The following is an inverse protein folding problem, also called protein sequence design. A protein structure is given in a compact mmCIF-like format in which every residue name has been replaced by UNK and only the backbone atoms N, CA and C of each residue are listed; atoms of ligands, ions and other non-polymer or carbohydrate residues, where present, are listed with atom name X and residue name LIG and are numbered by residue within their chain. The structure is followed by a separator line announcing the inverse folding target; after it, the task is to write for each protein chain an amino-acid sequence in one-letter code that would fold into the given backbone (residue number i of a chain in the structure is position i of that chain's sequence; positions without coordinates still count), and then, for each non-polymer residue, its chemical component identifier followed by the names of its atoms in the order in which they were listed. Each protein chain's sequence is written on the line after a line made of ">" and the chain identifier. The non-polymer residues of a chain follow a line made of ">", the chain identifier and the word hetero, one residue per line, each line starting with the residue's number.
data_IF_345057218517
#
_entry.id   IF_345057218517
#
_cell.length_a   1.000
_cell.length_b   1.000
_cell.length_c   1.000
_cell.angle_alpha   90.00
_cell.angle_beta   90.00
_cell.angle_gamma   90.00
#
_symmetry.space_group_name_H-M   'P 1'
#
loop_
_entity.id
_entity.type
_entity.pdbx_description
1 polymer ?
#
# COMPACT_ATOMS: atom_id res chain seq x y z
N UNK A 1 -9.22 44.67 15.31
CA UNK A 1 -8.29 43.82 15.64
C UNK A 1 -8.36 42.45 14.75
N UNK A 2 -7.61 41.70 13.98
CA UNK A 2 -7.39 40.40 13.23
C UNK A 2 -7.43 39.88 14.40
N UNK A 3 -8.02 38.78 14.48
CA UNK A 3 -7.57 37.83 15.14
C UNK A 3 -7.24 36.66 14.24
N UNK A 4 -6.81 35.41 15.24
CA UNK A 4 -6.36 34.02 14.51
C UNK A 4 -7.34 33.33 13.95
N UNK A 5 -8.54 33.60 14.67
CA UNK A 5 -9.53 32.58 14.14
C UNK A 5 -10.30 33.31 12.67
N UNK A 6 -10.07 34.95 12.51
CA UNK A 6 -10.71 35.35 11.14
C UNK A 6 -9.75 34.84 9.89
N UNK A 7 -8.23 34.81 10.74
CA UNK A 7 -7.31 34.31 9.33
C UNK A 7 -7.49 32.71 9.13
N UNK A 8 -7.65 32.09 10.02
CA UNK A 8 -7.92 30.68 9.97
C UNK A 8 -9.05 30.77 8.62
N UNK A 9 -10.40 30.87 8.94
CA UNK A 9 -11.56 30.90 8.59
C UNK A 9 -11.31 31.31 7.29
N UNK A 10 -10.47 32.59 7.11
CA UNK A 10 -10.26 32.78 6.06
C UNK A 10 -9.32 32.04 4.47
N UNK A 11 -8.52 31.12 5.33
CA UNK A 11 -7.66 29.72 4.96
C UNK A 11 -8.51 28.75 4.85
N UNK A 12 -9.26 28.30 5.29
CA UNK A 12 -10.96 27.36 5.15
C UNK A 12 -11.60 28.28 3.99
N UNK A 13 -11.52 28.86 3.43
CA UNK A 13 -12.32 29.21 2.37
C UNK A 13 -12.32 28.55 1.02
N UNK A 14 -13.06 27.59 0.71
CA UNK A 14 -12.60 26.72 -1.08
C UNK A 14 -12.89 27.56 -2.17
N UNK A 15 -13.51 28.99 -1.84
CA UNK A 15 -14.24 29.55 -3.02
C UNK A 15 -13.11 31.02 -2.84
N UNK A 16 -12.45 31.50 -2.08
CA UNK A 16 -11.83 32.92 -1.83
C UNK A 16 -10.79 33.35 -1.56
N UNK A 17 -10.33 31.82 -0.66
CA UNK A 17 -9.49 31.66 0.04
C UNK A 17 -7.93 32.89 0.06
N UNK A 18 -7.44 33.01 -1.37
CA UNK A 18 -6.61 33.51 -1.70
C UNK A 18 -6.87 34.95 -1.56
N UNK A 19 -7.59 35.14 -2.00
CA UNK A 19 -7.94 36.82 -2.18
C UNK A 19 -8.63 37.52 -0.85
N UNK A 20 -9.40 36.72 0.17
CA UNK A 20 -9.61 37.06 1.09
C UNK A 20 -8.15 36.99 2.18
N UNK A 21 -7.27 36.53 2.55
CA UNK A 21 -5.74 36.28 2.62
C UNK A 21 -5.14 37.16 2.27
N UNK A 22 -5.30 37.48 0.65
CA UNK A 22 -4.31 39.09 0.00
C UNK A 22 -5.11 39.72 0.73
N UNK A 23 -5.89 40.36 0.88
CA UNK A 23 -6.91 41.22 1.22
C UNK A 23 -6.65 41.71 2.65
N UNK A 24 -6.35 40.34 3.24
CA UNK A 24 -6.16 41.13 5.36
C UNK A 24 -4.22 40.94 5.48
N UNK A 25 -4.12 40.80 4.31
CA UNK A 25 -2.13 41.07 4.33
C UNK A 25 -2.33 42.81 3.95
N UNK A 26 -2.62 42.97 2.63
CA UNK A 26 -2.13 44.10 2.07
C UNK A 26 -3.06 45.30 2.72
N UNK A 27 -3.82 44.97 3.97
CA UNK A 27 -4.72 46.04 4.09
C UNK A 27 -4.10 45.64 5.75
N UNK A 28 -4.11 45.04 6.56
CA UNK A 28 -3.65 44.57 8.24
C UNK A 28 -2.52 43.78 8.32
N UNK A 29 -1.62 43.70 7.29
CA UNK A 29 -0.16 42.60 7.01
C UNK A 29 -0.15 42.56 8.75
N UNK A 30 0.38 43.54 9.32
CA UNK A 30 1.37 43.72 10.50
C UNK A 30 0.31 42.92 11.50
N UNK A 31 -0.97 43.00 11.45
CA UNK A 31 -1.87 42.11 12.73
C UNK A 31 -2.23 41.13 12.30
N UNK A 32 -1.56 40.53 11.20
CA UNK A 32 -2.34 38.70 10.86
C UNK A 32 -0.85 38.06 10.95
N UNK A 33 -1.31 37.39 12.14
CA UNK A 33 -0.59 36.10 12.81
C UNK A 33 -1.08 35.13 11.45
N UNK A 34 0.57 34.19 11.34
CA UNK A 34 0.02 33.55 10.64
C UNK A 34 0.53 32.32 11.66
N UNK A 35 -0.46 31.57 12.07
CA UNK A 35 -0.24 30.42 12.82
C UNK A 35 0.15 29.11 12.54
N UNK A 36 -0.01 28.19 13.06
CA UNK A 36 0.62 26.72 12.20
C UNK A 36 -1.05 26.39 12.05
N UNK A 37 -2.53 26.66 13.26
CA UNK A 37 -3.73 26.27 12.70
C UNK A 37 -4.37 26.87 10.82
N UNK A 38 -3.56 28.51 10.98
CA UNK A 38 -3.61 28.61 9.54
C UNK A 38 -2.47 27.97 8.62
N UNK A 39 -2.11 27.83 8.69
CA UNK A 39 -1.20 27.03 7.51
C UNK A 39 -1.67 25.40 7.43
N UNK A 40 -2.14 24.94 8.36
CA UNK A 40 -2.41 23.41 8.05
C UNK A 40 -4.42 23.99 7.59
N UNK A 41 -4.83 24.62 7.87
CA UNK A 41 -6.82 24.89 7.43
C UNK A 41 -5.73 25.14 5.96
N UNK A 42 -5.17 26.28 5.60
CA UNK A 42 -4.73 26.40 3.95
C UNK A 42 -4.19 25.23 3.16
N UNK A 43 -3.20 24.25 4.19
CA UNK A 43 -3.10 22.73 3.33
C UNK A 43 -3.99 21.80 2.71
N UNK A 44 -5.34 21.89 4.49
CA UNK A 44 -6.25 21.04 4.19
C UNK A 44 -7.41 21.59 3.31
N UNK A 45 -7.35 23.03 2.88
CA UNK A 45 -8.23 23.04 1.88
C UNK A 45 -8.80 22.46 0.56
N UNK A 46 -9.45 22.48 0.13
CA UNK A 46 -9.73 21.13 -0.81
C UNK A 46 -9.40 22.05 -2.44
N UNK A 47 -9.51 23.36 -2.12
CA UNK A 47 -9.61 23.89 -3.98
C UNK A 47 -8.75 25.16 -4.02
N UNK A 48 -8.72 26.37 -2.62
CA UNK A 48 -7.94 27.28 -2.83
C UNK A 48 -6.20 26.86 -2.05
N UNK A 49 -6.38 25.66 -1.80
CA UNK A 49 -5.01 25.49 -0.86
C UNK A 49 -3.51 25.66 -1.30
N UNK A 50 -3.63 25.41 -2.85
CA UNK A 50 -2.41 25.56 -3.41
C UNK A 50 -2.21 27.06 -3.39
N UNK A 51 -2.89 27.88 -3.45
CA UNK A 51 -3.25 29.58 -3.65
C UNK A 51 -2.93 29.93 -2.41
N UNK A 52 -3.26 29.63 -1.26
CA UNK A 52 -3.24 30.17 0.10
C UNK A 52 -2.04 29.71 0.46
N UNK A 53 -1.57 28.76 -0.01
CA UNK A 53 -0.10 28.42 0.53
C UNK A 53 0.94 29.36 0.35
N UNK A 54 1.13 29.16 -1.28
CA UNK A 54 1.87 29.86 -1.97
C UNK A 54 1.54 31.65 -1.63
N UNK A 55 1.05 32.04 -1.64
CA UNK A 55 0.24 33.28 -1.07
C UNK A 55 1.40 33.58 0.47
N UNK A 56 0.56 32.82 1.27
CA UNK A 56 1.61 32.56 2.22
C UNK A 56 2.64 32.56 2.53
N UNK A 57 3.48 31.36 1.27
CA UNK A 57 5.10 31.77 1.76
C UNK A 57 5.79 32.70 0.81
N UNK A 58 5.00 33.26 -0.57
CA UNK A 58 5.98 34.26 -1.07
C UNK A 58 5.76 35.74 0.19
N UNK A 59 4.86 35.73 1.03
CA UNK A 59 4.34 37.20 1.81
C UNK A 59 4.87 37.27 2.69
N UNK A 60 5.10 35.63 3.34
CA UNK A 60 5.02 35.47 5.21
C UNK A 60 6.05 34.43 5.27
N UNK A 61 6.68 34.05 4.39
CA UNK A 61 7.68 32.87 4.26
C UNK A 61 8.31 32.13 5.45
N UNK A 62 8.74 33.10 6.27
CA UNK A 62 9.42 33.44 7.46
C UNK A 62 8.64 32.63 9.02
N UNK A 63 7.09 33.51 8.71
CA UNK A 63 6.24 33.10 9.65
C UNK A 63 5.73 32.53 9.35
N UNK A 64 5.86 30.97 8.48
CA UNK A 64 5.10 29.69 8.13
C UNK A 64 6.09 28.75 8.74
N UNK A 65 5.42 28.15 10.05
CA UNK A 65 5.63 26.41 10.29
C UNK A 65 5.04 25.79 9.45
N UNK A 66 6.09 24.55 8.87
CA UNK A 66 5.92 23.46 8.63
C UNK A 66 6.03 22.21 9.78
N UNK A 67 4.58 21.80 10.64
CA UNK A 67 4.91 21.02 11.13
C UNK A 67 4.48 19.80 10.57
N UNK A 68 4.54 18.55 11.65
CA UNK A 68 4.05 17.22 10.81
C UNK A 68 2.74 17.26 10.46
N UNK A 69 1.60 18.45 11.33
CA UNK A 69 0.37 18.04 11.24
C UNK A 69 -0.18 19.13 10.05
N UNK A 70 0.54 19.93 9.49
CA UNK A 70 0.63 20.49 8.26
C UNK A 70 0.64 19.65 7.11
N UNK A 71 1.68 18.98 6.94
CA UNK A 71 2.49 18.21 6.17
C UNK A 71 1.06 17.22 5.80
N UNK A 72 0.62 16.39 6.89
CA UNK A 72 -0.58 15.09 7.40
C UNK A 72 -1.76 15.92 6.49
N UNK A 73 -1.84 17.56 6.70
CA UNK A 73 -3.22 18.02 6.40
C UNK A 73 -2.92 17.85 4.84
N UNK A 74 -2.38 18.30 4.24
CA UNK A 74 -1.53 18.35 2.91
C UNK A 74 -1.79 16.67 2.03
N UNK A 75 -0.99 15.85 2.72
CA UNK A 75 -0.93 14.77 2.16
C UNK A 75 -2.52 14.04 2.38
N UNK A 76 -3.28 14.09 3.42
CA UNK A 76 -4.81 13.92 3.28
C UNK A 76 -5.75 14.34 2.18
N UNK A 77 -5.13 15.63 2.00
CA UNK A 77 -6.00 16.63 1.35
C UNK A 77 -6.45 16.10 -0.03
N UNK A 78 -7.90 15.34 -0.58
CA UNK A 78 -7.71 14.71 -1.78
C UNK A 78 -8.17 15.66 -2.89
N UNK A 79 -8.65 17.07 -2.82
CA UNK A 79 -8.64 18.10 -3.83
C UNK A 79 -7.42 18.26 -4.38
N UNK A 80 -6.90 19.63 -3.53
CA UNK A 80 -5.50 20.35 -3.78
C UNK A 80 -4.09 20.07 -3.33
N UNK A 81 -4.33 18.71 -2.72
CA UNK A 81 -3.09 18.38 -1.44
C UNK A 81 -1.98 17.92 -2.48
N UNK A 82 -2.15 17.65 -3.62
CA UNK A 82 -1.17 16.80 -4.62
C UNK A 82 -0.13 18.26 -4.39
N UNK A 83 -0.72 19.50 -5.58
CA UNK A 83 0.12 20.48 -5.29
C UNK A 83 0.51 21.15 -4.50
N UNK A 84 -0.32 21.08 -3.23
CA UNK A 84 -0.17 21.84 -2.04
C UNK A 84 1.10 20.94 -1.37
N UNK A 85 1.27 19.85 -1.70
CA UNK A 85 2.40 19.07 -1.19
C UNK A 85 3.94 18.66 -2.08
N UNK A 86 3.69 18.76 -3.11
CA UNK A 86 4.57 19.19 -4.47
C UNK A 86 5.33 20.82 -3.94
N UNK A 87 4.51 22.03 -3.90
CA UNK A 87 4.66 23.23 -3.29
C UNK A 87 5.35 23.25 -2.15
N UNK A 88 5.28 22.66 -0.90
CA UNK A 88 5.74 22.36 0.20
C UNK A 88 7.13 21.65 0.19
N UNK A 89 7.30 20.61 -0.86
CA UNK A 89 7.97 19.89 -1.11
C UNK A 89 9.54 20.51 -1.45
N UNK A 90 9.19 21.56 -2.88
CA UNK A 90 10.00 22.43 -3.51
C UNK A 90 10.61 23.71 -2.53
N UNK A 91 9.30 24.10 -1.97
CA UNK A 91 10.20 25.59 -1.66
C UNK A 91 10.57 25.33 0.07
N UNK A 92 10.25 24.26 0.73
CA UNK A 92 10.46 24.20 1.92
C UNK A 92 10.57 22.41 2.61
N UNK A 93 11.57 21.96 1.39
CA UNK A 93 11.53 20.64 1.55
C UNK A 93 12.52 19.96 3.12
N UNK A 94 13.50 21.15 3.57
CA UNK A 94 14.39 20.63 4.67
C UNK A 94 13.31 20.46 5.76
N UNK A 95 12.16 21.42 6.01
CA UNK A 95 11.25 21.62 6.88
C UNK A 95 10.41 20.28 7.16
N UNK A 96 10.20 19.26 5.88
CA UNK A 96 9.29 18.39 6.39
C UNK A 96 9.71 17.26 7.07
N UNK A 97 8.90 16.66 7.83
CA UNK A 97 8.83 15.37 8.37
C UNK A 97 8.23 14.72 7.92
N UNK A 98 8.88 13.57 7.23
CA UNK A 98 8.02 12.68 6.51
C UNK A 98 7.50 11.20 7.68
N UNK A 99 6.51 11.53 8.50
CA UNK A 99 6.48 10.44 9.34
C UNK A 99 5.98 9.25 8.81
N UNK A 100 5.39 8.52 9.23
CA UNK A 100 4.55 7.28 9.50
C UNK A 100 3.09 7.65 9.06
N UNK A 101 2.72 8.93 10.04
CA UNK A 101 0.97 9.19 9.88
C UNK A 101 0.96 10.16 8.21
N UNK A 102 1.97 10.70 8.04
CA UNK A 102 2.06 11.24 6.15
C UNK A 102 1.90 10.62 5.24
N UNK A 103 2.61 9.41 5.44
CA UNK A 103 3.14 8.86 4.37
C UNK A 103 1.77 7.46 4.41
N UNK A 104 1.03 7.20 5.38
CA UNK A 104 -0.32 6.59 5.59
C UNK A 104 -1.49 7.37 5.06
N UNK A 105 -1.35 8.69 5.78
CA UNK A 105 -2.35 9.80 4.88
C UNK A 105 -2.58 10.04 3.37
N UNK A 106 -1.07 9.82 2.66
CA UNK A 106 -0.76 9.74 1.58
C UNK A 106 -1.51 8.65 0.69
N UNK A 107 -0.91 7.50 0.90
CA UNK A 107 -1.41 6.19 0.86
C UNK A 107 -3.26 5.91 0.83
N UNK A 108 -3.80 6.64 1.92
CA UNK A 108 -5.18 6.75 1.84
C UNK A 108 -5.80 7.59 0.78
N UNK A 109 -4.79 8.74 0.17
CA UNK A 109 -5.15 9.70 -0.50
C UNK A 109 -6.29 9.28 -1.68
N UNK A 110 -7.45 9.44 -2.25
CA UNK A 110 -7.99 8.99 -3.00
C UNK A 110 -8.05 10.11 -4.18
N UNK A 111 -7.32 10.91 -3.88
CA UNK A 111 -7.36 12.59 -4.75
C UNK A 111 -6.80 11.98 -6.43
N UNK A 112 -7.32 12.71 -6.95
CA UNK A 112 -7.13 12.63 -8.80
C UNK A 112 -6.27 13.18 -9.44
N UNK A 113 -5.53 13.51 -8.26
CA UNK A 113 -4.08 14.48 -8.83
C UNK A 113 -3.60 13.52 -9.82
N UNK A 114 -2.41 14.50 -10.97
CA UNK A 114 -1.76 13.50 -12.10
C UNK A 114 -0.94 12.23 -11.35
N UNK A 115 -0.30 12.75 -10.49
CA UNK A 115 0.83 12.61 -9.73
C UNK A 115 0.37 12.21 -7.78
N UNK A 116 0.61 10.45 -7.86
CA UNK A 116 0.20 9.90 -6.16
C UNK A 116 1.09 11.03 -5.44
N UNK A 117 0.92 11.28 -3.99
CA UNK A 117 1.50 12.06 -2.94
C UNK A 117 2.60 10.70 -2.23
N UNK A 118 1.94 9.73 -2.51
CA UNK A 118 3.47 8.61 -2.08
C UNK A 118 4.49 8.94 -2.93
N UNK A 119 4.42 8.81 -4.52
CA UNK A 119 5.42 8.90 -5.46
C UNK A 119 6.06 10.24 -5.36
N UNK A 120 5.58 11.32 -5.22
CA UNK A 120 5.93 12.73 -4.49
C UNK A 120 7.10 12.28 -3.36
N UNK A 121 6.55 11.86 -2.46
CA UNK A 121 7.33 11.56 -1.00
C UNK A 121 8.64 10.54 -1.19
N UNK A 122 8.38 9.74 -2.05
CA UNK A 122 8.97 8.55 -2.73
C UNK A 122 10.59 9.59 -3.22
N UNK A 123 10.33 10.12 -3.80
CA UNK A 123 11.19 10.73 -5.28
C UNK A 123 11.64 12.03 -4.80
N UNK A 124 11.40 12.79 -3.67
CA UNK A 124 11.96 14.20 -2.84
C UNK A 124 12.62 13.89 -1.92
N UNK A 125 11.92 12.35 -0.42
CA UNK A 125 12.11 12.73 0.27
C UNK A 125 12.08 11.06 0.87
N UNK A 126 12.67 10.12 -0.34
CA UNK A 126 13.01 8.92 -0.29
C UNK A 126 13.29 8.12 0.96
N UNK A 127 14.56 8.46 1.38
CA UNK A 127 15.27 8.17 2.27
C UNK A 127 14.42 8.11 3.84
N UNK A 128 13.72 9.35 3.99
CA UNK A 128 12.74 9.32 4.98
C UNK A 128 11.27 8.68 5.24
N UNK A 129 11.56 7.99 4.31
CA UNK A 129 9.83 7.60 4.37
C UNK A 129 10.17 6.15 4.59
N UNK A 130 9.28 6.06 5.97
CA UNK A 130 9.32 4.47 6.36
C UNK A 130 8.04 3.97 6.26
N UNK A 131 7.89 2.63 5.73
CA UNK A 131 6.86 1.69 5.13
C UNK A 131 6.59 0.68 6.36
N UNK A 132 5.71 0.89 7.37
CA UNK A 132 5.05 0.58 8.19
C UNK A 132 3.44 -0.49 7.09
N UNK A 133 3.51 -1.57 8.21
CA UNK A 133 2.00 -2.67 8.05
C UNK A 133 1.21 -1.15 7.77
N UNK A 134 0.91 -0.55 8.90
CA UNK A 134 -0.31 0.65 8.85
C UNK A 134 -0.31 1.17 7.17
N UNK A 135 1.09 1.67 6.65
CA UNK A 135 0.54 2.54 5.35
C UNK A 135 1.13 1.08 4.29
N UNK A 136 1.40 -0.01 4.58
CA UNK A 136 0.79 -1.58 3.44
C UNK A 136 -0.70 -1.08 3.66
N UNK A 137 -1.39 -1.63 4.86
CA UNK A 137 -3.07 -1.59 5.25
C UNK A 137 -3.84 -0.17 4.43
N UNK A 138 -3.19 0.70 4.58
CA UNK A 138 -3.71 2.32 3.86
C UNK A 138 -3.92 1.93 2.39
N UNK A 139 -2.77 1.44 1.51
CA UNK A 139 -2.33 1.76 0.40
C UNK A 139 -3.30 0.44 -0.05
N UNK A 140 -3.83 -1.01 0.55
CA UNK A 140 -4.59 -1.66 0.07
C UNK A 140 -5.74 -1.70 0.14
N UNK A 141 -5.96 -0.55 1.24
CA UNK A 141 -7.61 0.15 1.06
C UNK A 141 -7.78 1.02 0.10
N UNK A 142 -7.01 1.32 -0.73
CA UNK A 142 -7.20 2.49 -1.52
C UNK A 142 -7.61 1.56 -3.02
N UNK A 143 -9.02 1.58 -3.14
CA UNK A 143 -9.39 1.00 -4.44
C UNK A 143 -9.58 1.89 -5.59
N UNK A 144 -8.73 3.23 -5.45
CA UNK A 144 -8.51 4.31 -6.95
C UNK A 144 -7.33 4.04 -6.94
N UNK A 145 -5.91 3.83 -6.10
CA UNK A 145 -4.61 4.22 -6.87
C UNK A 145 -3.91 2.93 -5.95
N UNK A 146 -4.40 2.38 -5.24
CA UNK A 146 -3.75 1.11 -4.09
C UNK A 146 -2.98 0.49 -4.90
N UNK A 147 -2.99 0.10 -6.29
CA UNK A 147 -2.06 -1.06 -7.01
C UNK A 147 -1.01 -0.19 -6.89
N UNK A 148 -1.35 1.29 -7.55
CA UNK A 148 0.08 1.71 -7.83
C UNK A 148 0.82 2.32 -6.73
N UNK A 149 0.39 2.53 -5.56
CA UNK A 149 0.74 3.18 -4.63
C UNK A 149 1.34 1.72 -4.16
N UNK A 150 1.16 0.53 -4.01
CA UNK A 150 1.97 -0.69 -3.63
C UNK A 150 2.99 -1.09 -4.28
N UNK A 151 2.65 -0.84 -5.84
CA UNK A 151 3.84 -1.89 -6.70
C UNK A 151 4.97 -0.49 -6.17
N UNK A 152 4.49 1.05 -6.22
CA UNK A 152 5.62 1.87 -5.83
C UNK A 152 6.49 1.48 -4.69
N UNK A 153 5.68 1.36 -3.46
CA UNK A 153 6.24 0.97 -2.50
C UNK A 153 7.12 -0.45 -2.33
N UNK A 154 6.74 -1.38 -3.24
CA UNK A 154 7.64 -2.58 -3.28
C UNK A 154 8.44 -2.38 -3.90
N UNK A 155 8.72 -2.01 -5.35
CA UNK A 155 9.41 -1.60 -6.34
C UNK A 155 10.72 -0.54 -5.59
N UNK A 156 10.48 0.88 -4.70
CA UNK A 156 11.38 1.43 -4.61
C UNK A 156 11.95 1.65 -2.86
N UNK A 157 11.68 0.59 -2.32
CA UNK A 157 11.70 -0.39 -0.96
C UNK A 157 11.95 -1.35 -0.34
N UNK A 158 12.33 -2.12 -1.49
CA UNK A 158 12.90 -3.28 -0.98
C UNK A 158 13.13 -4.29 0.82
N UNK A 159 14.38 -3.19 0.90
CA UNK A 159 14.58 -3.67 2.32
C UNK A 159 14.33 -3.14 3.52
N UNK A 160 12.93 -1.53 3.17
CA UNK A 160 12.37 -1.03 4.57
C UNK A 160 11.08 -2.04 4.53
N UNK A 161 10.30 -2.64 3.76
CA UNK A 161 8.94 -3.30 3.87
C UNK A 161 9.33 -4.27 4.89
N UNK A 162 8.60 -3.90 5.95
CA UNK A 162 8.85 -5.33 6.92
C UNK A 162 8.09 -6.53 6.44
N UNK A 163 7.91 -7.56 5.71
CA UNK A 163 7.04 -8.37 5.35
C UNK A 163 6.92 -9.16 6.35
N UNK A 164 5.49 -8.83 7.19
CA UNK A 164 5.27 -9.88 8.26
C UNK A 164 3.78 -10.80 7.65
N UNK A 165 3.43 -12.06 8.31
CA UNK A 165 2.24 -12.85 7.57
C UNK A 165 1.42 -12.14 7.24
N UNK A 166 0.85 -10.89 8.16
CA UNK A 166 -0.38 -9.85 8.21
C UNK A 166 -0.15 -9.06 6.71
N UNK A 167 0.74 -8.24 6.63
CA UNK A 167 1.44 -8.35 5.00
C UNK A 167 1.38 -9.00 4.07
N UNK A 168 1.60 -9.86 4.07
CA UNK A 168 1.78 -11.25 2.70
C UNK A 168 -0.05 -11.64 2.63
N UNK A 169 -0.82 -11.97 3.59
CA UNK A 169 -2.31 -11.82 3.66
C UNK A 169 -2.81 -10.94 2.89
N UNK A 170 -2.25 -9.72 3.09
CA UNK A 170 -3.45 -8.12 3.07
C UNK A 170 -2.76 -8.22 1.47
N UNK A 171 -1.88 -8.27 0.68
CA UNK A 171 -1.08 -8.17 -0.22
C UNK A 171 -2.11 -9.31 -1.39
N UNK A 172 -1.76 -10.59 -0.89
CA UNK A 172 -2.58 -11.58 -1.54
C UNK A 172 -4.14 -11.90 -1.50
N UNK A 173 -4.62 -11.17 -0.80
CA UNK A 173 -6.49 -11.07 -1.01
C UNK A 173 -6.63 -9.73 -1.36
N UNK A 174 -5.90 -8.68 -1.93
CA UNK A 174 -6.26 -7.35 -2.22
C UNK A 174 -6.15 -7.25 -3.48
N UNK A 175 -4.37 -7.79 -4.13
CA UNK A 175 -4.06 -7.45 -5.25
C UNK A 175 -4.10 -8.38 -6.44
N UNK A 176 -3.56 -8.08 -7.38
CA UNK A 176 -3.73 -9.29 -8.32
C UNK A 176 -2.01 -9.42 -8.45
N UNK A 177 -2.21 -10.73 -9.51
CA UNK A 177 -1.13 -11.43 -9.24
C UNK A 177 0.54 -10.79 -9.87
N UNK A 178 0.22 -9.25 -10.81
CA UNK A 178 1.38 -8.46 -11.04
C UNK A 178 2.08 -8.05 -9.65
N UNK A 179 1.14 -7.20 -8.72
CA UNK A 179 1.67 -7.06 -7.37
C UNK A 179 2.40 -8.47 -6.69
N UNK A 180 1.16 -9.22 -6.58
CA UNK A 180 2.05 -10.38 -5.71
C UNK A 180 3.21 -11.31 -6.53
N UNK A 181 3.46 -11.14 -7.79
CA UNK A 181 4.94 -11.19 -8.39
C UNK A 181 6.01 -11.00 -8.14
N UNK A 182 5.87 -9.10 -7.90
CA UNK A 182 6.73 -8.35 -7.14
C UNK A 182 6.81 -8.46 -5.60
N UNK A 183 6.21 -8.73 -4.89
CA UNK A 183 6.23 -9.67 -3.39
C UNK A 183 7.33 -10.71 -3.73
N UNK A 184 6.72 -11.77 -4.23
CA UNK A 184 7.62 -12.89 -4.14
C UNK A 184 8.81 -12.68 -4.73
N UNK A 185 9.03 -12.13 -6.05
CA UNK A 185 10.16 -11.84 -6.36
C UNK A 185 11.81 -10.86 -5.98
N UNK A 186 10.56 -10.21 -4.85
CA UNK A 186 11.64 -9.03 -3.65
C UNK A 186 12.06 -10.43 -2.77
N UNK A 187 11.34 -10.74 -1.97
CA UNK A 187 10.94 -11.70 -0.85
C UNK A 187 10.74 -12.99 -0.55
N UNK A 188 10.67 -14.19 -1.89
CA UNK A 188 10.51 -15.35 -1.84
C UNK A 188 11.08 -16.26 -1.16
N UNK A 189 12.17 -16.16 -0.83
CA UNK A 189 12.45 -16.83 0.04
C UNK A 189 12.79 -16.82 1.58
N UNK A 190 12.13 -15.91 2.14
CA UNK A 190 11.78 -14.67 2.89
C UNK A 190 10.01 -15.47 3.60
N UNK A 191 10.05 -15.48 2.22
CA UNK A 191 8.51 -16.05 2.40
C UNK A 191 7.56 -17.41 2.64
N UNK A 192 6.95 -18.01 3.87
CA UNK A 192 6.51 -19.00 3.78
C UNK A 192 5.21 -18.92 3.78
N UNK A 193 4.37 -19.52 2.55
CA UNK A 193 3.14 -19.53 2.17
C UNK A 193 2.68 -20.34 3.50
N UNK A 194 1.49 -19.25 4.13
CA UNK A 194 0.98 -19.97 5.00
C UNK A 194 -0.44 -20.16 4.91
N UNK A 195 -1.37 -21.03 5.71
CA UNK A 195 -2.87 -21.05 5.64
C UNK A 195 -3.40 -20.33 5.49
N UNK A 196 -3.16 -18.99 5.96
CA UNK A 196 -4.36 -17.88 5.80
C UNK A 196 -3.52 -17.24 4.25
N UNK A 197 -2.82 -17.36 4.01
CA UNK A 197 -2.14 -16.94 2.76
C UNK A 197 -3.15 -17.35 1.32
N UNK A 198 -2.91 -19.20 1.91
CA UNK A 198 -3.71 -19.46 0.91
C UNK A 198 -5.29 -19.29 1.01
N UNK A 199 -5.90 -19.35 2.08
CA UNK A 199 -7.36 -19.10 2.27
C UNK A 199 -7.53 -16.97 1.48
N UNK A 200 -6.87 -16.68 1.54
CA UNK A 200 -7.09 -15.29 1.46
C UNK A 200 -6.94 -15.31 0.20
N UNK A 201 -6.03 -16.13 -0.85
CA UNK A 201 -5.46 -16.11 -2.04
C UNK A 201 -6.78 -16.84 -2.78
N UNK A 202 -7.83 -17.70 -1.94
CA UNK A 202 -9.35 -18.14 -2.58
C UNK A 202 -10.24 -16.72 -2.69
N UNK A 203 -10.23 -16.31 -1.41
CA UNK A 203 -11.23 -15.13 -1.67
C UNK A 203 -10.85 -13.86 -2.38
N UNK A 204 -9.44 -13.88 -3.11
CA UNK A 204 -9.13 -12.74 -4.10
C UNK A 204 -9.89 -13.05 -5.47
N UNK A 205 -10.10 -12.02 -5.85
CA UNK A 205 -11.23 -11.76 -7.46
C UNK A 205 -10.47 -12.52 -8.11
N UNK A 206 -8.90 -12.72 -8.67
CA UNK A 206 -8.33 -13.89 -8.83
C UNK A 206 -7.89 -15.43 -8.62
N UNK A 207 -8.79 -15.48 -7.79
CA UNK A 207 -7.90 -16.50 -6.47
C UNK A 207 -7.35 -17.92 -7.38
N UNK A 208 -8.00 -18.21 -8.05
CA UNK A 208 -7.56 -19.55 -9.22
C UNK A 208 -5.89 -19.35 -9.08
N UNK A 209 -6.33 -18.05 -10.07
CA UNK A 209 -4.42 -18.07 -10.69
C UNK A 209 -3.47 -17.21 -9.62
N UNK A 210 -3.98 -16.91 -8.44
CA UNK A 210 -3.36 -16.35 -7.07
C UNK A 210 -2.72 -17.90 -6.49
N UNK A 211 -4.17 -18.55 -6.39
CA UNK A 211 -3.62 -20.09 -5.70
C UNK A 211 -2.96 -21.04 -6.63
N UNK A 212 -2.88 -20.40 -7.63
CA UNK A 212 -1.63 -21.82 -8.28
C UNK A 212 -0.55 -21.15 -8.16
N UNK A 213 -0.59 -19.88 -8.68
CA UNK A 213 1.13 -19.09 -8.21
C UNK A 213 1.45 -19.43 -7.27
N UNK A 214 1.12 -18.79 -5.75
CA UNK A 214 1.38 -19.65 -4.91
C UNK A 214 1.91 -21.12 -4.80
N UNK A 215 1.12 -21.83 -5.16
CA UNK A 215 1.21 -23.42 -4.86
C UNK A 215 2.34 -23.47 -5.59
N UNK A 216 2.65 -22.97 -6.85
CA UNK A 216 3.71 -23.38 -7.76
C UNK A 216 5.10 -22.82 -7.54
N UNK A 217 5.14 -21.09 -6.77
CA UNK A 217 5.76 -20.51 -6.34
C UNK A 217 6.69 -21.03 -5.37
N UNK A 218 6.40 -21.71 -4.22
CA UNK A 218 6.94 -22.33 -3.29
C UNK A 218 7.66 -23.26 -3.51
N UNK A 219 8.65 -23.49 -3.19
CA UNK A 219 9.63 -24.67 -3.06
C UNK A 219 9.30 -25.55 -2.05
N UNK A 220 9.15 -25.14 -1.14
CA UNK A 220 8.72 -26.35 -0.13
C UNK A 220 7.03 -27.21 -0.34
N UNK A 221 6.07 -26.39 -0.88
CA UNK A 221 5.07 -26.93 -1.61
C UNK A 221 5.17 -27.98 -2.94
N UNK A 222 6.04 -27.50 -3.67
CA UNK A 222 6.43 -28.20 -4.59
C UNK A 222 7.29 -29.40 -3.88
N UNK A 223 7.81 -30.05 -2.89
CA UNK A 223 9.00 -31.00 -2.34
C UNK A 223 7.80 -32.21 -1.77
N UNK A 224 6.60 -31.06 -0.96
CA UNK A 224 5.21 -31.46 -0.47
C UNK A 224 4.55 -32.46 -1.36
N UNK A 225 4.21 -31.92 -2.52
CA UNK A 225 3.34 -32.19 -3.57
C UNK A 225 3.89 -33.27 -4.16
N UNK A 226 5.29 -33.54 -4.65
CA UNK A 226 5.89 -34.64 -5.28
C UNK A 226 5.89 -35.49 -4.47
N UNK A 227 6.38 -35.21 -3.13
CA UNK A 227 6.38 -36.53 -2.18
C UNK A 227 4.75 -36.87 -2.06
N UNK A 228 3.63 -36.50 -1.94
CA UNK A 228 2.30 -36.71 -1.75
C UNK A 228 1.86 -37.75 -3.17
N UNK A 229 1.85 -37.19 -4.47
CA UNK A 229 1.99 -37.88 -5.22
C UNK A 229 2.85 -38.72 -5.51
N UNK A 230 4.05 -39.47 -5.47
CA UNK A 230 5.14 -40.24 -5.63
C UNK A 230 4.33 -40.92 -4.40
N UNK A 231 3.90 -41.21 -2.76
CA UNK A 231 3.45 -42.04 -2.18
C UNK A 231 1.93 -42.74 -2.65
N UNK A 232 1.09 -41.64 -3.13
CA UNK A 232 0.16 -42.41 -4.27
C UNK A 232 0.28 -43.45 -4.85
N UNK A 233 1.01 -42.88 -6.01
CA UNK A 233 1.74 -43.79 -6.85
C UNK A 233 2.19 -45.14 -6.46
N UNK A 234 2.78 -45.15 -5.48
CA UNK A 234 3.64 -46.44 -4.42
C UNK A 234 2.25 -47.00 -4.13
N UNK A 235 1.02 -46.55 -3.42
CA UNK A 235 0.02 -47.68 -2.87
C UNK A 235 -1.02 -47.95 -4.23
N UNK A 236 -0.83 -47.30 -4.90
CA UNK A 236 -1.81 -47.61 -6.31
C UNK A 236 -0.48 -49.03 -7.12
N UNK A 237 0.48 -48.72 -7.26
CA UNK A 237 1.01 -50.27 -7.27
C UNK A 237 1.45 -51.18 -6.45
N UNK A 238 1.40 -50.65 -4.73
CA UNK A 238 1.20 -52.09 -4.11
C UNK A 238 -0.13 -52.87 -4.13
N UNK A 239 -1.17 -52.27 -4.33
CA UNK A 239 -2.45 -52.34 -4.19
C UNK A 239 -2.54 -53.35 -5.53
N UNK A 240 -2.13 -53.08 -6.72
CA UNK A 240 -1.78 -53.94 -8.42
C UNK A 240 -1.08 -54.99 -8.37
N UNK A 241 0.16 -55.32 -7.80
CA UNK A 241 0.69 -55.87 -7.51
C UNK A 241 0.16 -57.29 -6.38
N UNK A 242 -0.24 -56.76 -4.88
CA UNK A 242 -1.00 -57.37 -4.46
C UNK A 242 -2.35 -58.41 -5.06
N UNK A 243 -2.95 -57.97 -5.88
CA UNK A 243 -4.00 -58.25 -6.72
C UNK A 243 -3.30 -59.12 -7.91
N UNK A 244 -2.72 -58.98 -8.37
CA UNK A 244 -1.43 -59.83 -9.47
C UNK A 244 -1.38 -60.83 -8.63
N UNK A 245 -0.81 -60.65 -6.96
CA UNK A 245 -0.22 -62.05 -6.48
C UNK A 245 -1.60 -62.85 -6.21
N UNK A 246 -2.41 -62.22 -5.78
CA UNK A 246 -3.72 -63.13 -5.08
C UNK A 246 -4.01 -63.61 -6.55
N UNK A 247 -4.16 -63.11 -7.87
CA UNK A 247 -4.26 -63.96 -8.70
C UNK A 247 -3.66 -65.12 -9.16
N UNK A 248 -1.94 -64.69 -9.17
CA UNK A 248 -1.33 -66.08 -9.25
C UNK A 248 -1.49 -66.65 -8.34
N UNK A 249 -1.95 -66.90 -7.35
CA UNK A 249 -2.01 -67.97 -6.20
C UNK A 249 -3.70 -68.80 -6.15
N UNK A 250 -4.45 -67.94 -6.72
CA UNK A 250 -5.82 -68.28 -7.35
C UNK A 250 -5.46 -69.71 -8.48
N UNK A 251 -5.06 -69.30 -9.41
CA UNK A 251 -4.41 -70.30 -10.61
C UNK A 251 -4.05 -71.53 -10.32
N UNK A 252 -4.04 -72.17 -9.38
CA UNK A 252 -3.11 -73.48 -8.73
C UNK A 252 -4.99 -74.31 -8.60
N UNK A 253 -5.92 -73.70 -7.66
CA UNK A 253 -6.95 -74.45 -7.45
C UNK A 253 -8.05 -74.50 -8.89
N UNK A 254 -7.80 -73.55 -9.75
CA UNK A 254 -9.04 -73.70 -10.96
C UNK A 254 -8.42 -74.96 -11.78
N UNK A 255 -7.20 -75.15 -11.76
CA UNK A 255 -6.65 -76.17 -12.78
C UNK A 255 -7.20 -78.02 -12.12
N UNK A 256 -7.01 -77.62 -10.69
CA UNK A 256 -7.51 -79.39 -10.16
C UNK A 256 -9.10 -79.38 -10.07
N UNK A 257 -9.89 -78.50 -10.36
CA UNK A 257 -11.42 -78.69 -10.41
C UNK A 257 -12.08 -78.99 -12.00
N UNK A 258 -11.14 -79.38 -13.04
CA UNK A 258 -11.53 -79.66 -14.51
C UNK A 258 -11.08 -81.05 -14.51
N UNK A 259 -10.93 -81.68 -13.70
CA UNK A 259 -10.06 -83.13 -13.95
C UNK A 259 -10.72 -84.25 -12.79
N UNK A 260 -12.01 -84.31 -12.55
CA UNK A 260 -12.72 -85.21 -11.74
C UNK A 260 -14.58 -85.67 -12.80
#
# INVERSE_FOLDING_TARGET
>A
QITKKVVKTAAENWGSGEEVIALLLDRRGADVQITEEVVKAAAGNWSSGEEVIALLLDRRGADVQITKEVVKAAAGNWGSGEKVMALLLDRRGVDIQTTEKVVKAAAENWGSGKENIVTLLLGRRGADVQITEKVVKAAAGNWRSGKEVMTLLLDRREADVKVTEEVVVLIVGCFDKEVITLLLNHRGDELEVTKKALEAAACNAGGKGTLQFLLEGDPTLRSQKRSSKQLHATQVAEKQSSFRRMRTQAYPFQKTLLHQ
#
